data_IF_117781039296
#
_entry.id   IF_117781039296
#
_cell.length_a   1.000
_cell.length_b   1.000
_cell.length_c   1.000
_cell.angle_alpha   90.00
_cell.angle_beta   90.00
_cell.angle_gamma   90.00
#
_symmetry.space_group_name_H-M   'P 1'
#
loop_
_entity.id
_entity.type
_entity.pdbx_description
1 polymer ?
#
# COMPACT_ATOMS: atom_id res chain seq x y z
N UNK A 1 1.78 -4.35 12.46
CA UNK A 1 1.70 -5.03 11.32
C UNK A 1 2.89 -6.10 11.58
N UNK A 2 2.96 -7.20 11.35
CA UNK A 2 3.58 -8.32 10.95
C UNK A 2 3.46 -8.54 9.36
N UNK A 3 1.64 -8.70 8.85
CA UNK A 3 1.63 -9.24 7.73
C UNK A 3 1.08 -7.68 6.69
N UNK A 4 1.81 -6.33 6.92
CA UNK A 4 1.57 -5.75 6.06
C UNK A 4 2.16 -5.36 5.53
N UNK A 5 3.88 -5.81 5.59
CA UNK A 5 4.46 -5.69 4.24
C UNK A 5 4.23 -6.94 3.10
N UNK A 6 3.82 -7.83 3.16
CA UNK A 6 4.28 -9.19 2.31
C UNK A 6 2.90 -9.13 2.09
N UNK A 7 1.55 -8.67 2.44
CA UNK A 7 0.07 -8.79 1.88
C UNK A 7 -0.30 -7.65 1.13
N UNK A 8 0.08 -6.47 1.83
CA UNK A 8 -0.66 -5.12 1.33
C UNK A 8 1.00 -4.09 0.80
N UNK A 9 2.17 -3.86 1.60
CA UNK A 9 2.63 -2.97 0.95
C UNK A 9 3.95 -3.92 0.17
N UNK A 10 3.61 -4.37 -0.94
CA UNK A 10 4.36 -5.22 -2.12
C UNK A 10 5.23 -4.60 -2.45
N UNK A 11 6.57 -4.70 -2.31
CA UNK A 11 7.35 -4.46 -3.02
C UNK A 11 7.46 -3.77 -4.82
N UNK A 12 6.76 -4.84 -5.76
CA UNK A 12 6.17 -4.74 -6.92
C UNK A 12 4.97 -4.31 -7.47
N UNK A 13 3.91 -3.77 -6.39
CA UNK A 13 2.78 -3.44 -6.98
C UNK A 13 2.16 -3.10 -5.42
N UNK A 14 1.95 -1.93 -4.69
CA UNK A 14 1.62 -2.21 -3.39
C UNK A 14 0.09 -2.10 -3.50
N UNK A 15 -0.51 -2.23 -2.41
CA UNK A 15 -1.91 -2.44 -2.53
C UNK A 15 -2.41 -1.17 -1.62
N UNK A 16 -2.17 -0.14 -2.34
CA UNK A 16 -2.63 1.05 -1.43
C UNK A 16 -3.98 1.35 -1.10
N UNK A 17 -4.86 0.99 -1.73
CA UNK A 17 -6.59 1.19 -1.24
C UNK A 17 -6.49 0.21 -0.26
N UNK A 18 -6.31 -0.66 -0.20
CA UNK A 18 -6.27 -1.88 0.65
C UNK A 18 -5.09 -1.38 2.22
N UNK A 19 -4.48 -0.36 2.39
CA UNK A 19 -3.89 0.37 3.28
C UNK A 19 -4.54 0.94 3.98
N UNK A 20 -4.96 1.06 5.38
CA UNK A 20 -4.91 1.71 6.51
C UNK A 20 -4.56 2.95 6.75
N UNK A 21 -3.28 2.89 5.88
CA UNK A 21 -1.94 4.06 6.25
C UNK A 21 -2.15 4.96 5.26
N UNK A 22 -3.03 4.47 4.05
CA UNK A 22 -3.13 5.23 2.76
C UNK A 22 -2.82 6.82 2.26
N UNK A 23 -3.64 6.93 3.63
CA UNK A 23 -3.95 8.61 3.54
C UNK A 23 -2.64 9.27 4.30
N UNK A 24 -2.42 8.68 5.18
CA UNK A 24 -0.87 9.26 5.77
C UNK A 24 0.26 8.82 4.96
N UNK A 25 0.26 7.48 3.74
CA UNK A 25 1.71 7.53 3.09
C UNK A 25 2.35 8.51 1.98
N UNK A 26 3.30 8.61 2.18
CA UNK A 26 3.97 9.73 1.21
C UNK A 26 4.43 9.32 0.01
N UNK A 27 3.89 7.62 -0.32
CA UNK A 27 4.54 7.05 -1.87
C UNK A 27 3.77 7.78 -2.65
N UNK A 28 4.29 7.94 -3.78
CA UNK A 28 4.20 9.01 -5.08
C UNK A 28 3.71 8.24 -6.08
N UNK A 29 3.96 6.88 -6.12
CA UNK A 29 3.71 5.99 -6.89
C UNK A 29 2.60 5.33 -6.31
N UNK A 30 1.29 5.21 -5.40
CA UNK A 30 0.51 4.75 -5.37
C UNK A 30 -0.35 3.98 -6.24
N UNK A 31 -0.93 3.05 -6.26
CA UNK A 31 -1.57 2.27 -6.54
C UNK A 31 -3.02 2.61 -6.55
N UNK A 32 -3.51 2.97 -7.94
CA UNK A 32 -4.79 3.58 -7.68
C UNK A 32 -5.74 2.38 -8.37
N UNK A 33 -7.12 1.82 -7.68
CA UNK A 33 -7.77 0.95 -7.88
C UNK A 33 -8.39 1.57 -9.35
N UNK A 34 -8.12 1.19 -10.51
CA UNK A 34 -8.60 1.00 -11.53
C UNK A 34 -10.57 1.68 -11.31
#
# INVERSE_FOLDING_TARGET
>A
LILHGRYVCKARKPDCPACPVSDLCRFKAKTVAA
#
